data_IF_521394449773
#
_entry.id   IF_521394449773
#
_cell.length_a   1.000
_cell.length_b   1.000
_cell.length_c   1.000
_cell.angle_alpha   90.00
_cell.angle_beta   90.00
_cell.angle_gamma   90.00
#
_symmetry.space_group_name_H-M   'P 1'
#
loop_
_entity.id
_entity.type
_entity.pdbx_description
1 polymer ?
#
# COMPACT_ATOMS: atom_id res chain seq x y z
N UNK A 1 -10.48 5.23 -3.84
CA UNK A 1 -9.48 5.61 -3.36
C UNK A 1 -8.82 5.34 -4.88
N UNK A 2 -7.10 6.04 -4.39
CA UNK A 2 -6.14 5.15 -5.51
C UNK A 2 -5.20 4.89 -4.50
N UNK A 3 -4.32 3.51 -5.02
CA UNK A 3 -3.17 3.71 -4.46
C UNK A 3 -1.94 3.13 -5.85
N UNK A 4 -0.93 3.39 -5.36
CA UNK A 4 0.23 2.39 -5.98
C UNK A 4 1.28 1.61 -4.89
N UNK A 5 2.08 0.93 -5.34
CA UNK A 5 2.80 0.47 -3.89
C UNK A 5 2.06 0.22 -3.13
N UNK A 6 3.18 0.24 -2.04
CA UNK A 6 2.56 -0.22 -0.63
C UNK A 6 1.48 0.34 -0.11
N UNK A 7 0.92 2.02 -1.31
CA UNK A 7 -0.18 2.36 -0.87
C UNK A 7 -1.52 1.44 -1.19
N UNK A 8 -1.28 0.89 -2.37
CA UNK A 8 -2.49 0.36 -3.28
C UNK A 8 -2.76 -0.82 -2.16
N UNK A 9 -1.98 -1.65 -1.33
CA UNK A 9 -2.06 -2.21 -0.25
C UNK A 9 -3.08 -1.51 0.93
N UNK A 10 -2.89 -0.14 1.38
CA UNK A 10 -3.03 0.28 2.74
C UNK A 10 -4.58 0.66 2.06
N UNK A 11 -4.91 1.14 0.79
CA UNK A 11 -6.40 2.04 0.53
C UNK A 11 -7.25 0.88 0.01
N UNK A 12 -7.21 -0.53 -0.18
CA UNK A 12 -7.29 -1.61 0.02
C UNK A 12 -7.87 -2.56 1.39
N UNK A 13 -7.02 -2.28 2.10
CA UNK A 13 -7.46 -2.55 3.53
C UNK A 13 -8.44 -1.48 4.49
N UNK A 14 -8.34 0.02 4.16
CA UNK A 14 -9.05 1.08 4.18
C UNK A 14 -10.34 0.63 4.01
N UNK A 15 -10.49 0.49 2.04
CA UNK A 15 -11.60 0.76 1.85
C UNK A 15 -12.15 -0.93 2.42
N UNK A 16 -11.71 -1.94 2.84
CA UNK A 16 -12.94 -2.94 3.18
C UNK A 16 -12.66 -2.94 4.82
N UNK A 17 -12.67 -1.73 5.37
CA UNK A 17 -12.24 -1.30 6.72
C UNK A 17 -11.93 -2.40 7.66
N UNK A 18 -10.96 -2.69 7.14
CA UNK A 18 -9.96 -3.39 7.98
C UNK A 18 -9.08 -3.36 8.86
N UNK A 19 -9.44 -4.19 10.36
CA UNK A 19 -8.84 -2.87 11.12
C UNK A 19 -7.23 -2.76 11.39
N UNK A 20 -6.91 -1.92 11.24
CA UNK A 20 -5.14 -1.68 11.63
C UNK A 20 -4.26 -2.59 12.56
N UNK A 21 -4.72 -3.07 13.68
CA UNK A 21 -3.88 -3.26 14.93
C UNK A 21 -4.27 -5.10 14.54
N UNK A 22 -4.95 -5.43 14.11
CA UNK A 22 -5.37 -6.60 13.55
C UNK A 22 -4.45 -7.21 12.14
N UNK A 23 -4.41 -6.40 11.41
CA UNK A 23 -3.67 -6.47 9.86
C UNK A 23 -2.46 -6.01 10.41
N UNK A 24 -1.77 -5.49 11.30
CA UNK A 24 -0.33 -5.21 12.15
C UNK A 24 0.30 -6.61 12.58
N UNK A 25 -0.57 -7.32 13.12
CA UNK A 25 -0.64 -8.37 14.31
C UNK A 25 -0.37 -9.72 13.06
N UNK A 26 -0.98 -9.31 12.35
CA UNK A 26 -1.31 -10.95 11.34
C UNK A 26 0.08 -10.84 10.82
N UNK A 27 0.68 -9.88 9.95
CA UNK A 27 2.10 -9.26 9.57
C UNK A 27 3.05 -9.97 10.09
N UNK A 28 2.86 -9.60 11.73
CA UNK A 28 3.98 -10.28 12.41
C UNK A 28 3.90 -11.01 12.55
N UNK A 29 2.73 -12.34 12.74
CA UNK A 29 2.78 -13.73 12.91
C UNK A 29 3.21 -14.18 11.68
N UNK A 30 2.95 -13.82 10.72
CA UNK A 30 3.62 -14.22 9.27
C UNK A 30 4.89 -14.36 9.12
N UNK A 31 5.40 -13.18 9.38
CA UNK A 31 6.81 -13.01 9.49
C UNK A 31 7.61 -13.58 10.42
N UNK A 32 7.06 -14.15 11.65
CA UNK A 32 7.50 -15.64 12.70
C UNK A 32 7.22 -16.57 12.07
N UNK A 33 6.21 -16.84 11.18
CA UNK A 33 5.95 -18.29 10.97
C UNK A 33 7.10 -18.66 9.53
N UNK A 34 7.61 -17.76 9.08
CA UNK A 34 8.01 -17.11 8.22
C UNK A 34 9.61 -17.69 8.15
N UNK A 35 9.96 -17.14 9.83
CA UNK A 35 11.36 -16.94 10.28
C UNK A 35 12.06 -15.68 9.49
N UNK A 36 11.53 -14.99 9.18
CA UNK A 36 11.75 -13.71 8.05
C UNK A 36 13.56 -13.06 8.41
N UNK A 37 13.44 -12.80 10.37
CA UNK A 37 14.73 -12.23 10.32
C UNK A 37 16.19 -13.34 10.59
N UNK A 38 15.59 -14.50 10.80
CA UNK A 38 17.01 -15.72 10.16
C UNK A 38 16.95 -15.88 8.67
N UNK A 39 16.56 -14.86 7.79
CA UNK A 39 16.58 -15.31 6.38
C UNK A 39 18.10 -14.66 6.09
N UNK A 40 18.82 -15.04 5.25
CA UNK A 40 20.11 -14.38 4.39
C UNK A 40 19.22 -13.12 3.88
N UNK A 41 18.67 -13.26 2.51
CA UNK A 41 17.86 -12.40 2.10
C UNK A 41 16.71 -11.54 2.85
N UNK A 42 16.67 -11.96 3.67
CA UNK A 42 14.98 -11.50 4.73
C UNK A 42 14.15 -11.49 3.68
N UNK A 43 13.17 -10.38 3.53
CA UNK A 43 11.90 -10.26 2.69
C UNK A 43 12.45 -10.74 1.05
N UNK A 44 13.11 -10.61 0.37
CA UNK A 44 13.91 -10.77 -0.69
C UNK A 44 13.03 -12.09 -1.38
N UNK A 45 12.17 -12.32 -2.32
CA UNK A 45 12.16 -13.79 -2.92
C UNK A 45 10.71 -13.97 -2.34
N UNK A 46 10.43 -14.03 -1.14
CA UNK A 46 9.22 -14.28 -0.09
C UNK A 46 7.92 -13.33 -0.41
N UNK A 47 8.71 -11.67 -0.38
CA UNK A 47 7.50 -10.82 -0.08
C UNK A 47 5.78 -10.94 -0.25
N UNK A 48 6.57 -11.22 -1.73
CA UNK A 48 5.22 -11.36 -2.63
C UNK A 48 3.77 -12.84 -2.15
N UNK A 49 4.29 -13.83 -2.09
CA UNK A 49 4.11 -14.94 -0.91
C UNK A 49 3.37 -14.51 0.30
N UNK A 50 3.84 -13.82 1.22
CA UNK A 50 3.70 -13.28 2.55
C UNK A 50 2.59 -12.63 2.14
N UNK A 51 2.44 -11.23 0.96
CA UNK A 51 1.27 -10.19 0.87
C UNK A 51 0.24 -10.62 0.92
N UNK A 52 0.42 -12.03 -0.19
CA UNK A 52 -0.81 -12.69 -0.94
C UNK A 52 -1.53 -13.58 0.60
N UNK A 53 -0.65 -14.02 1.00
CA UNK A 53 -1.13 -14.63 2.70
C UNK A 53 -1.84 -13.49 3.68
N UNK A 54 -1.08 -12.63 3.66
CA UNK A 54 -1.50 -11.75 4.16
C UNK A 54 -3.13 -11.20 4.12
N UNK A 55 -3.34 -10.33 2.65
CA UNK A 55 -4.43 -9.91 2.12
C UNK A 55 -5.09 -10.85 1.97
N UNK A 56 -5.38 -12.26 1.75
CA UNK A 56 -6.00 -13.59 1.81
C UNK A 56 -7.19 -13.57 2.89
N UNK A 57 -5.97 -13.33 4.33
CA UNK A 57 -6.21 -13.58 5.42
C UNK A 57 -6.91 -12.11 5.92
N UNK A 58 -6.85 -11.32 5.68
CA UNK A 58 -7.55 -9.88 5.96
C UNK A 58 -8.93 -9.68 5.48
N UNK A 59 -8.78 -9.52 3.84
CA UNK A 59 -9.87 -9.76 3.17
C UNK A 59 -11.01 -9.96 3.43
N UNK A 60 -12.40 -9.91 3.44
CA UNK A 60 -13.60 -9.84 3.36
C UNK A 60 -14.34 -11.06 2.41
N UNK A 61 -15.02 -11.95 2.23
CA UNK A 61 -15.51 -12.51 1.16
C UNK A 61 -15.81 -11.43 0.15
N UNK A 62 -16.37 -10.82 0.78
CA UNK A 62 -17.42 -9.83 -0.25
C UNK A 62 -16.49 -8.40 -0.31
N UNK A 63 -15.12 -8.58 -0.57
CA UNK A 63 -14.09 -7.47 -1.03
C UNK A 63 -14.42 -6.69 -2.47
N UNK A 64 -14.47 -7.62 -3.60
CA UNK A 64 -15.01 -7.37 -4.56
C UNK A 64 -16.07 -6.21 -4.40
N UNK A 65 -16.86 -6.47 -4.28
CA UNK A 65 -18.21 -5.79 -4.00
C UNK A 65 -18.25 -4.21 -3.31
N UNK A 66 -17.19 -4.43 -2.07
CA UNK A 66 -17.10 -2.74 -1.84
C UNK A 66 -16.08 -2.08 -2.36
N UNK A 67 -15.05 -2.69 -3.18
CA UNK A 67 -13.92 -1.62 -3.79
C UNK A 67 -14.67 -1.63 -5.45
N UNK A 68 -15.54 -2.50 -6.10
CA UNK A 68 -15.52 -2.31 -7.33
C UNK A 68 -16.03 -0.83 -7.91
N UNK A 69 -15.43 -0.06 -8.49
CA UNK A 69 -15.45 0.92 -9.20
C UNK A 69 -15.32 1.94 -8.25
N UNK A 70 -14.81 1.77 -7.02
CA UNK A 70 -14.36 2.75 -6.02
C UNK A 70 -13.01 2.90 -5.50
N UNK A 71 -12.42 1.67 -6.04
CA UNK A 71 -10.54 1.67 -5.50
C UNK A 71 -10.10 1.67 -7.14
N UNK A 72 -9.06 2.10 -6.92
CA UNK A 72 -8.06 2.50 -8.50
C UNK A 72 -6.81 1.86 -8.21
N UNK A 73 -6.08 1.15 -8.26
CA UNK A 73 -4.84 0.15 -8.41
C UNK A 73 -4.26 0.89 -9.39
N UNK A 74 -2.77 1.02 -8.95
CA UNK A 74 -2.08 1.75 -10.49
C UNK A 74 -1.14 0.91 -10.50
N UNK A 75 -0.82 0.35 -11.84
CA UNK A 75 0.39 -0.68 -12.50
C UNK A 75 1.01 0.19 -13.19
N UNK A 76 2.43 -0.24 -14.00
CA UNK A 76 2.96 0.01 -14.77
C UNK A 76 2.85 -1.22 -16.36
N UNK A 77 2.43 -1.07 -16.75
CA UNK A 77 2.35 -2.00 -18.33
C UNK A 77 4.02 -1.93 -18.87
N UNK A 78 4.51 -3.71 -19.22
CA UNK A 78 6.09 -3.28 -19.51
C UNK A 78 5.78 -4.07 -20.89
N UNK A 79 5.80 -3.98 -22.03
CA UNK A 79 7.32 -3.00 -22.35
C UNK A 79 6.99 -1.53 -22.33
N UNK A 80 5.73 -1.06 -22.91
CA UNK A 80 5.27 0.21 -23.06
C UNK A 80 5.79 1.76 -21.72
N UNK A 81 5.64 1.07 -20.78
CA UNK A 81 6.13 1.74 -19.69
C UNK A 81 4.36 2.90 -19.72
N UNK A 82 3.27 2.58 -20.05
CA UNK A 82 2.09 3.15 -19.78
C UNK A 82 1.58 2.77 -18.16
N UNK A 83 0.76 4.00 -17.42
CA UNK A 83 0.69 3.91 -16.39
C UNK A 83 -0.72 3.20 -16.75
N UNK A 84 -1.35 1.78 -15.95
CA UNK A 84 -2.92 2.03 -15.93
C UNK A 84 -3.60 2.30 -14.48
N UNK A 85 -4.55 2.20 -14.51
CA UNK A 85 -5.78 2.04 -13.29
C UNK A 85 -6.52 0.98 -13.26
N UNK A 86 -6.31 -0.26 -12.71
CA UNK A 86 -7.18 -1.29 -11.96
C UNK A 86 -8.58 -0.64 -11.40
N UNK A 87 -9.76 -0.91 -11.79
CA UNK A 87 -10.98 -0.63 -10.80
C UNK A 87 -12.29 -1.37 -11.24
N UNK A 88 -11.14 -2.35 -11.59
CA UNK A 88 -12.50 -3.99 -11.78
C UNK A 88 -12.10 -5.05 -11.38
N UNK A 89 -12.52 -5.67 -10.89
CA UNK A 89 -11.76 -7.11 -10.28
C UNK A 89 -13.24 -8.09 -9.86
N UNK A 90 -12.51 -8.81 -10.80
CA UNK A 90 -13.23 -10.13 -11.03
C UNK A 90 -13.39 -11.18 -9.80
N UNK A 91 -12.95 -11.27 -8.66
CA UNK A 91 -12.64 -12.50 -7.55
C UNK A 91 -11.82 -11.51 -6.47
N UNK A 92 -12.04 -11.89 -5.44
CA UNK A 92 -11.01 -11.92 -4.55
C UNK A 92 -9.71 -11.83 -4.64
N UNK A 93 -9.52 -12.80 -5.29
CA UNK A 93 -7.85 -13.10 -5.87
C UNK A 93 -7.23 -12.30 -6.63
N UNK A 94 -8.29 -11.96 -7.71
CA UNK A 94 -8.18 -10.88 -8.68
C UNK A 94 -7.65 -9.59 -8.52
N UNK A 95 -8.57 -9.49 -7.44
CA UNK A 95 -8.16 -7.94 -6.34
C UNK A 95 -6.71 -8.36 -5.52
N UNK A 96 -6.60 -9.02 -5.18
CA UNK A 96 -5.09 -9.50 -4.45
C UNK A 96 -3.68 -9.40 -5.48
N UNK A 97 -4.14 -9.98 -6.99
CA UNK A 97 -3.61 -10.00 -7.78
C UNK A 97 -3.22 -8.57 -8.27
N UNK A 98 -4.16 -7.94 -8.43
CA UNK A 98 -3.75 -6.40 -8.72
C UNK A 98 -2.75 -5.48 -7.46
N UNK A 99 -3.41 -6.04 -6.20
CA UNK A 99 -2.32 -5.41 -4.79
C UNK A 99 -1.17 -5.58 -5.46
N UNK A 100 -0.64 -6.99 -5.68
CA UNK A 100 0.82 -7.55 -6.07
C UNK A 100 1.40 -6.76 -7.19
N UNK A 101 0.55 -6.93 -7.99
CA UNK A 101 0.77 -6.22 -9.52
C UNK A 101 1.50 -4.47 -9.16
N UNK A 102 0.65 -3.95 -8.37
CA UNK A 102 1.28 -2.50 -8.04
C UNK A 102 1.81 -2.45 -7.18
N UNK A 103 2.31 -3.60 -6.18
CA UNK A 103 3.53 -3.53 -5.47
C UNK A 103 4.84 -4.26 -6.07
N UNK A 104 4.75 -4.51 -7.14
CA UNK A 104 6.08 -5.19 -8.08
C UNK A 104 7.40 -4.55 -8.16
N UNK A 105 8.20 -4.26 -6.46
CA UNK A 105 9.01 -4.08 -7.55
C UNK A 105 10.21 -5.00 -8.20
N UNK A 106 10.33 -4.64 -8.80
CA UNK A 106 11.36 -5.90 -9.89
C UNK A 106 12.58 -6.53 -8.89
N UNK A 107 12.61 -7.68 -9.03
CA UNK A 107 13.78 -8.06 -7.94
C UNK A 107 13.49 -8.88 -7.06
N UNK A 108 12.35 -7.57 -6.33
CA UNK A 108 12.69 -7.24 -4.58
C UNK A 108 11.28 -8.37 -4.24
N UNK A 109 9.99 -8.34 -4.93
CA UNK A 109 9.14 -9.38 -4.83
C UNK A 109 8.96 -10.64 -4.65
N UNK A 110 9.49 -11.05 -6.03
CA UNK A 110 9.36 -12.98 -5.86
C UNK A 110 11.03 -13.17 -6.91
N UNK A 111 11.94 -12.01 -7.32
CA UNK A 111 12.81 -12.33 -7.22
C UNK A 111 12.93 -12.24 -9.22
N UNK A 112 11.45 -11.98 -9.53
CA UNK A 112 11.58 -11.64 -11.30
C UNK A 112 11.32 -10.65 -11.11
N UNK A 113 11.68 -10.26 -12.50
CA UNK A 113 11.59 -8.55 -13.70
C UNK A 113 10.33 -7.88 -13.59
N UNK A 114 9.12 -8.95 -13.53
CA UNK A 114 7.98 -8.04 -13.77
C UNK A 114 6.84 -9.51 -13.68
N UNK A 115 6.01 -9.58 -12.52
CA UNK A 115 4.64 -10.31 -12.84
C UNK A 115 3.86 -10.00 -14.10
N UNK A 116 2.54 -11.16 -13.73
CA UNK A 116 1.85 -11.31 -14.79
C UNK A 116 0.40 -11.02 -14.22
N UNK A 117 -0.27 -9.84 -14.83
CA UNK A 117 -1.35 -9.17 -14.16
C UNK A 117 -2.20 -9.56 -15.78
N UNK A 118 -3.70 -10.49 -15.79
CA UNK A 118 -4.56 -10.64 -16.51
C UNK A 118 -3.80 -10.50 -18.16
N UNK A 119 -2.79 -11.67 -18.30
CA UNK A 119 -2.30 -12.55 -19.54
C UNK A 119 -0.99 -10.63 -20.24
N UNK A 120 -0.27 -9.23 -18.82
CA UNK A 120 -0.25 -8.55 -19.58
C UNK A 120 1.13 -8.28 -18.24
N UNK A 121 2.44 -7.89 -18.93
CA UNK A 121 3.65 -7.88 -17.77
C UNK A 121 3.45 -6.82 -17.13
N UNK A 122 3.76 -6.89 -15.42
CA UNK A 122 3.51 -5.52 -15.29
C UNK A 122 4.61 -5.26 -13.94
N UNK A 123 5.03 -4.05 -13.70
CA UNK A 123 5.92 -3.72 -12.54
C UNK A 123 5.01 -2.94 -11.62
N UNK A 124 5.50 -2.47 -10.70
CA UNK A 124 5.01 -1.29 -9.26
C UNK A 124 4.76 0.27 -10.32
N UNK A 125 3.40 0.26 -9.79
CA UNK A 125 2.96 1.37 -10.08
C UNK A 125 3.17 2.77 -9.80
N UNK A 126 4.28 2.61 -8.83
CA UNK A 126 4.85 3.98 -8.70
C UNK A 126 6.00 4.41 -8.55
N UNK A 127 6.55 3.40 -9.36
CA UNK A 127 8.14 3.08 -10.08
C UNK A 127 8.93 4.62 -10.59
N UNK A 128 8.04 4.85 -11.52
CA UNK A 128 8.46 6.33 -11.75
C UNK A 128 8.66 7.41 -11.17
N UNK A 129 7.33 7.68 -10.49
CA UNK A 129 7.05 8.74 -9.55
C UNK A 129 8.70 8.54 -8.80
N UNK A 130 8.65 7.35 -8.36
CA UNK A 130 10.17 6.94 -7.19
C UNK A 130 11.58 7.08 -7.87
N UNK A 131 11.68 6.92 -9.61
CA UNK A 131 13.02 7.51 -9.89
C UNK A 131 13.11 8.82 -10.40
N UNK A 132 12.45 9.10 -10.51
CA UNK A 132 12.03 10.66 -11.35
C UNK A 132 12.05 11.81 -9.75
N UNK A 133 11.76 11.03 -8.64
CA UNK A 133 11.38 12.33 -7.72
C UNK A 133 9.95 13.23 -7.89
N UNK A 134 8.94 12.41 -8.78
CA UNK A 134 7.72 12.91 -8.88
C UNK A 134 7.17 12.66 -7.36
N UNK A 135 6.40 13.62 -7.51
CA UNK A 135 5.56 14.05 -6.19
C UNK A 135 3.91 13.53 -5.71
N UNK A 136 3.82 12.10 -6.03
CA UNK A 136 2.45 11.11 -6.38
C UNK A 136 1.85 11.53 -7.18
N UNK A 137 2.24 12.58 -7.91
CA UNK A 137 1.24 12.77 -9.42
C UNK A 137 -0.14 12.11 -10.05
N UNK A 138 0.36 11.08 -9.95
CA UNK A 138 -0.31 9.47 -10.43
C UNK A 138 -1.28 9.69 -9.36
N UNK A 139 -1.12 9.86 -8.45
CA UNK A 139 -2.78 9.93 -7.24
C UNK A 139 -3.60 10.99 -7.18
N UNK A 140 -3.18 12.04 -7.75
CA UNK A 140 -3.83 13.73 -7.68
C UNK A 140 -5.06 13.66 -8.17
N UNK A 141 -5.67 12.78 -8.68
CA UNK A 141 -7.21 12.48 -9.56
C UNK A 141 -7.64 14.14 -10.06
N UNK A 142 -7.05 14.54 -10.71
CA UNK A 142 -7.45 16.07 -10.93
C UNK A 142 -7.42 16.93 -10.11
N UNK A 143 -6.50 17.06 -8.95
CA UNK A 143 -6.31 17.98 -8.10
C UNK A 143 -7.51 17.78 -6.87
N UNK A 144 -8.45 16.78 -7.25
CA UNK A 144 -9.08 16.89 -5.83
C UNK A 144 -8.84 15.62 -5.29
N UNK A 145 -8.18 15.60 -4.88
CA UNK A 145 -7.50 14.22 -3.66
C UNK A 145 -6.48 14.26 -2.71
N UNK A 146 -7.21 13.92 -1.29
CA UNK A 146 -5.84 14.13 0.16
C UNK A 146 -4.96 13.16 -0.68
N UNK A 147 -3.75 13.75 -0.64
CA UNK A 147 -2.46 12.66 -1.05
C UNK A 147 -1.84 12.51 0.08
N UNK A 148 -1.68 10.83 0.34
CA UNK A 148 -0.69 10.92 1.67
C UNK A 148 0.59 10.02 1.26
N UNK A 149 1.47 10.96 0.87
CA UNK A 149 2.77 10.58 0.72
C UNK A 149 3.94 11.03 2.00
N UNK A 150 4.76 9.54 2.27
CA UNK A 150 5.26 9.89 3.51
C UNK A 150 6.60 10.57 3.34
N UNK A 151 6.97 11.28 2.49
CA UNK A 151 7.54 12.32 2.01
C UNK A 151 7.11 14.04 2.72
N UNK A 152 5.93 13.75 2.39
CA UNK A 152 5.69 15.48 3.22
C UNK A 152 5.96 15.25 4.64
N UNK A 153 5.87 14.37 5.23
CA UNK A 153 6.34 14.41 7.19
C UNK A 153 7.52 14.39 7.30
N UNK A 154 8.04 15.82 7.89
CA UNK A 154 8.87 16.43 7.90
C UNK A 154 9.57 16.05 9.54
N UNK A 155 8.93 15.02 9.79
CA UNK A 155 9.42 14.06 11.37
C UNK A 155 9.87 12.78 10.73
N UNK A 156 9.53 12.15 10.05
CA UNK A 156 9.87 10.89 9.17
C UNK A 156 10.78 10.91 8.37
N UNK A 157 12.03 10.81 8.79
CA UNK A 157 13.32 10.74 8.39
C UNK A 157 13.92 9.29 7.61
N UNK A 158 12.86 9.24 6.41
CA UNK A 158 13.12 8.20 5.84
C UNK A 158 13.91 7.79 4.88
N UNK A 159 14.80 7.56 4.56
CA UNK A 159 16.03 7.12 3.20
C UNK A 159 15.13 6.71 2.00
N UNK A 160 15.65 6.83 0.63
CA UNK A 160 14.99 6.82 -0.33
C UNK A 160 14.75 4.88 -0.20
N UNK A 161 15.77 3.97 0.33
CA UNK A 161 15.68 2.17 0.24
C UNK A 161 15.13 1.83 1.24
N UNK A 162 15.30 3.09 2.29
CA UNK A 162 14.68 1.75 3.68
C UNK A 162 13.48 1.55 3.78
N UNK A 163 12.61 1.44 2.63
CA UNK A 163 11.36 0.27 2.45
C UNK A 163 12.29 -1.65 2.23
N UNK A 164 13.52 -1.20 1.94
CA UNK A 164 14.07 -2.81 1.71
C UNK A 164 14.68 -3.21 3.23
N UNK A 165 14.62 -2.04 4.60
CA UNK A 165 15.28 -2.61 5.46
C UNK A 165 13.83 -3.29 6.21
N UNK A 166 14.74 -4.55 6.89
CA UNK A 166 13.85 -5.36 7.37
C UNK A 166 13.81 -4.82 8.82
N UNK A 167 12.98 -4.74 9.36
CA UNK A 167 12.63 -3.58 10.62
C UNK A 167 12.08 -4.71 11.94
N UNK A 168 12.75 -4.51 12.77
CA UNK A 168 11.59 -5.29 14.38
C UNK A 168 10.73 -4.55 14.28
N UNK A 169 9.60 -5.49 14.92
CA UNK A 169 8.42 -5.41 15.66
C UNK A 169 7.98 -4.02 16.31
N UNK A 170 9.41 -3.11 17.10
CA UNK A 170 9.30 -2.38 17.91
C UNK A 170 9.18 -0.98 16.73
N UNK A 171 10.25 -0.76 15.58
CA UNK A 171 10.27 -0.22 14.92
C UNK A 171 9.22 0.22 14.19
N UNK A 172 8.58 -0.70 13.66
CA UNK A 172 7.38 -0.93 12.95
C UNK A 172 6.15 -0.40 13.82
N UNK A 173 6.00 -0.44 14.72
CA UNK A 173 5.10 -0.04 16.05
C UNK A 173 5.33 1.54 16.39
N UNK A 174 6.61 1.99 15.80
CA UNK A 174 7.28 3.50 16.31
C UNK A 174 6.23 3.95 15.09
N UNK A 175 6.71 3.35 13.86
CA UNK A 175 6.18 3.86 12.27
C UNK A 175 4.71 4.11 12.63
N UNK A 176 4.12 3.18 12.75
CA UNK A 176 2.60 3.36 12.96
C UNK A 176 2.03 4.43 14.14
N UNK A 177 2.77 4.71 14.86
CA UNK A 177 2.74 5.97 15.90
C UNK A 177 3.37 7.10 15.42
N UNK A 178 4.17 7.14 14.48
CA UNK A 178 4.14 8.06 13.57
C UNK A 178 3.24 8.74 12.87
N UNK A 179 2.67 8.10 11.93
CA UNK A 179 1.58 7.93 11.20
C UNK A 179 0.08 8.76 11.95
N UNK A 180 -0.04 7.62 13.40
CA UNK A 180 -0.78 8.47 13.54
C UNK A 180 -1.26 9.46 14.24
N UNK A 181 0.32 10.22 14.94
CA UNK A 181 0.34 11.76 14.78
C UNK A 181 0.19 12.43 13.80
N UNK A 182 0.81 11.97 12.75
CA UNK A 182 0.67 13.26 11.39
C UNK A 182 -0.49 13.09 11.38
N UNK A 183 -1.74 12.09 10.99
CA UNK A 183 -2.88 12.27 10.75
C UNK A 183 -3.89 12.97 11.82
N UNK A 184 -3.73 12.95 13.23
CA UNK A 184 -4.11 13.82 14.23
C UNK A 184 -3.51 15.38 13.84
N UNK A 185 -1.83 15.62 13.65
CA UNK A 185 -1.91 17.17 12.95
C UNK A 185 -2.06 17.46 11.90
N UNK A 186 -3.01 16.84 11.21
CA UNK A 186 -3.51 17.57 9.56
C UNK A 186 -4.72 17.49 9.92
N UNK A 187 -5.53 16.64 10.88
CA UNK A 187 -7.13 16.89 11.10
C UNK A 187 -6.84 18.06 12.06
N UNK A 188 -6.30 18.05 12.94
CA UNK A 188 -6.06 19.59 14.04
C UNK A 188 -5.83 20.47 13.09
N UNK A 189 -5.21 20.78 12.09
CA UNK A 189 -4.87 21.42 10.88
C UNK A 189 -6.09 21.77 9.70
N UNK A 190 -6.95 21.17 10.04
CA UNK A 190 -8.11 21.04 9.07
C UNK A 190 -7.67 20.61 7.90
N UNK A 191 -6.46 20.30 7.72
CA UNK A 191 -6.20 19.59 6.30
C UNK A 191 -7.21 18.38 5.94
N UNK A 192 -8.33 17.66 6.33
CA UNK A 192 -9.00 16.89 6.07
C UNK A 192 -10.33 17.33 5.87
N UNK A 193 -10.64 18.81 6.69
CA UNK A 193 -12.07 19.38 6.74
C UNK A 193 -12.64 18.93 5.10
N UNK A 194 -12.18 19.30 4.00
CA UNK A 194 -12.50 19.51 2.58
C UNK A 194 -13.06 17.67 2.17
N UNK A 195 -12.47 16.93 2.71
CA UNK A 195 -13.09 15.57 2.33
C UNK A 195 -14.21 14.78 3.15
N UNK A 196 -13.33 15.30 4.30
CA UNK A 196 -14.57 14.07 5.59
C UNK A 196 -15.30 15.01 6.34
N UNK A 197 -15.58 16.77 5.91
CA UNK A 197 -16.19 17.42 6.88
C UNK A 197 -15.72 18.06 8.15
N UNK A 198 -16.04 19.05 8.46
CA UNK A 198 -15.60 19.51 10.54
C UNK A 198 -15.61 18.34 11.29
N UNK A 199 -14.59 18.32 11.80
CA UNK A 199 -14.72 17.04 12.97
C UNK A 199 -16.27 17.08 13.54
N UNK A 200 -16.71 15.97 13.90
CA UNK A 200 -18.20 15.94 14.54
C UNK A 200 -17.52 16.17 16.10
N UNK A 201 -18.12 17.20 17.06
CA UNK A 201 -17.68 17.10 18.45
C UNK A 201 -17.94 16.10 18.94
N UNK A 202 -17.15 15.74 19.69
CA UNK A 202 -17.49 14.84 20.61
C UNK A 202 -18.33 15.05 21.65
N UNK A 203 -19.91 14.15 21.33
CA UNK A 203 -20.51 15.05 22.15
C UNK A 203 -20.20 14.21 24.07
N UNK A 204 -20.35 15.04 24.98
CA UNK A 204 -20.10 15.15 26.17
C UNK A 204 -20.70 14.17 26.89
#
# INVERSE_FOLDING_TARGET
MVGASAGALMVTLAMCDVDPDTAVQRAYDLAKEKDIWNRPLGLAGIWGDLVREWLDSLLPDNAVDICQGRLKLVITKIPSFEIAYVCDYTSKQDLIDACLASAHVPFFLDGKATCNFRGQACIDGSLSDFLTKGNSALLQCGGNAFIIDYYDDNELKFGRFDFLKLRSYDEVMGLIQAGKLYAERTDKAGGLNRFLGPPVAKRS
#
